data_IF_547942762185
#
_entry.id   IF_547942762185
#
_cell.length_a   1.000
_cell.length_b   1.000
_cell.length_c   1.000
_cell.angle_alpha   90.00
_cell.angle_beta   90.00
_cell.angle_gamma   90.00
#
_symmetry.space_group_name_H-M   'P 1'
#
loop_
_entity.id
_entity.type
_entity.pdbx_description
1 polymer ?
#
# COMPACT_ATOMS: atom_id res chain seq x y z
N UNK A 1 15.23 2.27 4.82
CA UNK A 1 14.52 1.45 4.84
C UNK A 1 13.06 1.00 4.08
N UNK A 2 12.99 0.20 3.50
CA UNK A 2 11.89 -0.24 2.49
C UNK A 2 10.56 -0.23 3.45
N UNK A 3 9.50 0.10 3.35
CA UNK A 3 7.84 -0.33 4.08
C UNK A 3 7.36 -1.28 2.82
N UNK A 4 6.47 -1.69 3.41
CA UNK A 4 5.06 -2.46 2.58
C UNK A 4 4.57 -1.09 2.29
N UNK A 5 4.30 -1.17 0.97
CA UNK A 5 3.34 0.02 0.36
C UNK A 5 1.82 -0.33 0.68
N UNK A 6 1.37 -1.63 1.42
CA UNK A 6 0.09 -1.65 2.12
C UNK A 6 -0.25 -1.08 2.88
N UNK A 7 0.40 -1.52 4.41
CA UNK A 7 0.42 -1.07 5.63
C UNK A 7 1.22 0.17 6.05
N UNK A 8 2.60 0.03 5.37
CA UNK A 8 3.59 0.81 5.89
C UNK A 8 3.74 1.00 7.18
N UNK A 9 3.81 -0.34 7.90
CA UNK A 9 4.19 -0.83 9.04
C UNK A 9 5.66 -1.58 9.15
N UNK A 10 5.80 -2.23 8.31
CA UNK A 10 6.33 -3.50 8.34
C UNK A 10 7.56 -3.61 7.39
N UNK A 11 8.64 -4.13 7.12
CA UNK A 11 9.22 -4.13 5.70
C UNK A 11 9.43 -5.38 5.16
N UNK A 12 9.15 -5.13 3.91
CA UNK A 12 8.89 -6.24 2.96
C UNK A 12 9.64 -7.06 2.60
N UNK A 13 8.38 -8.16 2.06
CA UNK A 13 9.13 -9.85 2.30
C UNK A 13 9.25 -10.21 0.30
N UNK A 14 7.97 -9.46 -0.09
CA UNK A 14 7.26 -9.75 -1.44
C UNK A 14 7.49 -8.67 -2.14
N UNK A 15 7.33 -8.53 -3.20
CA UNK A 15 7.13 -7.38 -4.82
C UNK A 15 6.30 -8.10 -5.93
N UNK A 16 5.15 -7.55 -5.74
CA UNK A 16 3.83 -7.74 -6.54
C UNK A 16 4.37 -6.65 -7.86
N UNK A 17 4.55 -7.27 -9.33
CA UNK A 17 4.80 -6.87 -10.65
C UNK A 17 3.93 -6.01 -11.06
N UNK A 18 3.77 -4.89 -11.24
CA UNK A 18 2.81 -3.69 -11.06
C UNK A 18 2.98 -2.51 -12.47
N UNK A 19 2.07 -1.85 -13.72
CA UNK A 19 2.72 -0.57 -14.12
C UNK A 19 2.35 0.58 -13.24
N UNK A 20 3.04 1.53 -13.62
CA UNK A 20 2.85 2.74 -12.80
C UNK A 20 0.96 3.22 -12.97
N UNK A 21 0.61 3.79 -12.58
CA UNK A 21 -0.91 4.09 -12.12
C UNK A 21 -0.95 5.39 -11.28
N UNK A 22 -2.04 5.95 -11.67
CA UNK A 22 -2.51 7.46 -10.89
C UNK A 22 -3.11 6.87 -9.98
N UNK A 23 -2.65 7.47 -8.14
CA UNK A 23 -3.19 7.22 -7.03
C UNK A 23 -4.73 8.10 -7.01
N UNK A 24 -5.89 7.77 -6.81
CA UNK A 24 -7.34 7.91 -7.22
C UNK A 24 -7.77 9.21 -6.60
N UNK A 25 -6.94 9.90 -6.07
CA UNK A 25 -7.22 10.91 -5.04
C UNK A 25 -5.90 11.79 -4.42
N UNK A 26 -4.54 11.16 -5.07
CA UNK A 26 -3.75 12.27 -4.93
C UNK A 26 -3.14 12.47 -6.73
N UNK A 27 -3.96 13.54 -7.35
CA UNK A 27 -3.64 13.50 -8.76
C UNK A 27 -2.26 13.80 -9.14
N UNK A 28 -1.06 14.23 -8.48
CA UNK A 28 0.48 14.36 -8.34
C UNK A 28 1.19 13.20 -7.73
N UNK A 29 0.48 12.18 -6.92
CA UNK A 29 1.50 10.81 -6.49
C UNK A 29 1.03 9.76 -7.60
N UNK A 30 2.07 9.62 -8.55
CA UNK A 30 2.26 8.42 -9.30
C UNK A 30 2.55 7.08 -8.62
N UNK A 31 2.10 6.52 -8.50
CA UNK A 31 2.45 4.81 -7.65
C UNK A 31 3.18 4.52 -9.16
N UNK A 32 4.66 4.24 -8.84
CA UNK A 32 5.91 4.10 -9.55
C UNK A 32 5.96 2.18 -9.67
N UNK A 33 5.99 1.76 -10.70
CA UNK A 33 6.59 -0.02 -10.78
C UNK A 33 5.88 -0.53 -9.81
N UNK A 34 6.83 -1.51 -9.31
CA UNK A 34 6.61 -2.42 -8.21
C UNK A 34 6.18 -2.13 -6.85
N UNK A 35 5.09 -2.86 -6.72
CA UNK A 35 4.49 -2.48 -5.10
C UNK A 35 4.95 -4.09 -3.80
N UNK A 36 5.75 -3.45 -3.04
CA UNK A 36 6.44 -3.96 -2.00
C UNK A 36 5.47 -4.45 -0.84
N UNK A 37 5.40 -5.72 -0.48
CA UNK A 37 3.96 -6.33 0.45
C UNK A 37 5.32 -7.08 1.86
N UNK A 38 4.63 -6.74 2.99
CA UNK A 38 4.93 -7.61 4.43
C UNK A 38 4.20 -8.85 4.07
N UNK A 39 4.58 -9.74 4.34
CA UNK A 39 3.82 -11.49 4.65
C UNK A 39 2.46 -11.27 4.59
N UNK A 40 2.42 -10.70 5.64
CA UNK A 40 1.04 -10.16 6.42
C UNK A 40 -0.04 -9.92 5.10
N UNK A 41 0.33 -8.77 4.47
CA UNK A 41 -0.25 -8.11 3.55
C UNK A 41 -1.00 -8.75 2.33
N UNK A 42 0.69 -9.70 1.80
CA UNK A 42 1.07 -10.81 1.13
C UNK A 42 0.11 -11.94 0.93
N UNK A 43 -0.11 -12.09 2.39
CA UNK A 43 -1.49 -13.07 2.71
C UNK A 43 -2.87 -12.92 2.61
N UNK A 44 -3.13 -11.89 2.87
CA UNK A 44 -4.14 -11.46 2.53
C UNK A 44 -4.80 -10.96 0.92
N UNK A 45 -3.87 -10.71 0.26
CA UNK A 45 -3.73 -10.57 -1.13
C UNK A 45 -4.07 -11.63 -1.74
N UNK A 46 -3.23 -12.89 -1.16
CA UNK A 46 -3.07 -13.70 -1.81
C UNK A 46 -4.55 -14.65 -1.56
N UNK A 47 -5.40 -14.42 -0.10
CA UNK A 47 -6.22 -14.99 -0.49
C UNK A 47 -7.75 -13.92 -0.54
N UNK A 48 -7.26 -12.96 -1.28
CA UNK A 48 -8.44 -12.02 -1.66
C UNK A 48 -9.37 -11.59 -0.70
N UNK A 49 -8.83 -11.74 0.32
CA UNK A 49 -9.64 -10.79 1.75
C UNK A 49 -8.94 -9.22 1.91
N UNK A 50 -9.69 -8.33 0.61
CA UNK A 50 -9.56 -7.31 0.57
C UNK A 50 -10.29 -6.54 1.77
N UNK A 51 -11.42 -6.72 2.21
CA UNK A 51 -11.96 -6.33 3.12
C UNK A 51 -10.65 -6.54 4.48
N UNK A 52 -10.01 -7.76 4.91
CA UNK A 52 -9.07 -7.96 5.88
C UNK A 52 -7.92 -6.49 6.00
N UNK A 53 -7.46 -6.82 4.33
CA UNK A 53 -6.16 -5.71 4.06
C UNK A 53 -7.01 -4.19 4.10
N UNK A 54 -7.95 -3.84 3.85
CA UNK A 54 -8.19 -2.82 3.88
C UNK A 54 -8.42 -1.90 5.40
N UNK A 55 -9.02 -2.71 6.08
CA UNK A 55 -9.03 -2.49 7.95
C UNK A 55 -7.68 -2.28 8.42
N UNK A 56 -6.82 -3.77 7.48
CA UNK A 56 -5.58 -3.58 8.61
C UNK A 56 -4.33 -2.01 8.24
N UNK A 57 -4.33 -2.07 6.90
CA UNK A 57 -4.12 -0.97 5.98
C UNK A 57 -4.52 1.02 6.81
N UNK A 58 -5.89 0.60 7.32
CA UNK A 58 -6.74 2.12 7.33
C UNK A 58 -5.54 1.88 9.04
N UNK A 59 -6.19 1.44 10.21
CA UNK A 59 -5.80 1.14 11.37
C UNK A 59 -4.20 1.75 11.46
N UNK A 60 -3.26 1.05 10.70
CA UNK A 60 -1.93 1.30 10.39
C UNK A 60 -1.87 2.66 10.23
N UNK A 61 -2.29 3.30 9.22
CA UNK A 61 -2.71 4.69 8.62
C UNK A 61 -3.01 5.66 10.18
N UNK A 62 -3.91 5.23 11.09
CA UNK A 62 -4.35 5.96 11.75
C UNK A 62 -3.82 6.05 13.02
N UNK A 63 -2.78 4.83 13.11
CA UNK A 63 -2.10 5.08 13.95
C UNK A 63 -0.82 5.71 13.94
N UNK A 64 -0.08 5.72 12.88
CA UNK A 64 1.02 6.67 12.40
C UNK A 64 0.55 7.67 12.45
N UNK A 65 -0.85 8.29 11.62
CA UNK A 65 -1.15 9.95 11.98
C UNK A 65 -1.86 10.63 12.91
N UNK A 66 -1.89 9.53 13.89
CA UNK A 66 -2.23 10.09 15.48
C UNK A 66 -1.00 10.30 15.99
N UNK A 67 0.37 9.39 16.11
CA UNK A 67 1.80 10.59 16.60
C UNK A 67 2.02 11.80 15.93
N UNK A 68 1.30 12.27 14.76
CA UNK A 68 1.77 13.52 14.67
C UNK A 68 0.87 14.46 14.40
N UNK A 69 -0.45 14.16 14.11
CA UNK A 69 -1.59 15.16 13.84
C UNK A 69 -2.42 15.15 15.30
N UNK A 70 -2.59 16.55 15.45
CA UNK A 70 -4.15 16.22 16.66
C UNK A 70 -5.39 15.31 16.51
N UNK A 71 -5.80 14.63 17.20
CA UNK A 71 -7.34 14.08 17.02
C UNK A 71 -8.37 14.88 15.66
N UNK A 72 -8.23 16.20 16.13
CA UNK A 72 -9.17 17.06 15.10
C UNK A 72 -8.86 17.04 13.80
N UNK A 73 -7.67 16.69 13.38
CA UNK A 73 -7.03 16.59 12.11
C UNK A 73 -7.25 15.28 11.29
N UNK A 74 -7.70 14.26 12.28
CA UNK A 74 -7.55 12.88 12.11
C UNK A 74 -8.67 12.48 10.89
N UNK A 75 -8.17 12.07 9.33
CA UNK A 75 -9.32 11.65 8.74
C UNK A 75 -10.25 10.48 9.31
N UNK A 76 -11.60 10.64 8.73
CA UNK A 76 -12.33 9.41 9.74
C UNK A 76 -11.47 7.72 8.83
N UNK A 77 -12.06 6.76 9.76
CA UNK A 77 -11.94 5.67 9.18
C UNK A 77 -12.52 5.07 8.11
N UNK A 78 -13.74 5.97 7.79
CA UNK A 78 -14.74 5.83 6.81
C UNK A 78 -13.87 5.62 5.75
N UNK A 79 -13.40 7.04 5.48
CA UNK A 79 -12.60 8.25 4.34
C UNK A 79 -11.46 7.39 3.97
N UNK A 80 -10.86 7.03 4.96
CA UNK A 80 -9.19 6.02 4.96
C UNK A 80 -9.28 4.33 4.23
N UNK A 81 -11.06 4.11 4.69
CA UNK A 81 -11.01 2.66 3.94
C UNK A 81 -11.69 2.80 2.20
N UNK A 82 -12.31 3.87 2.37
CA UNK A 82 -12.57 4.28 0.92
C UNK A 82 -11.73 4.43 -0.26
N UNK A 83 -10.81 5.48 0.65
CA UNK A 83 -9.59 5.32 -0.62
C UNK A 83 -8.88 4.53 -0.54
N UNK A 84 -8.41 3.79 0.53
CA UNK A 84 -7.49 2.29 0.18
C UNK A 84 -8.65 1.27 -0.58
N UNK A 85 -9.68 1.63 -0.75
CA UNK A 85 -10.47 0.49 -1.67
C UNK A 85 -9.91 0.66 -3.07
N UNK A 86 -10.42 2.19 -3.71
CA UNK A 86 -10.36 2.37 -4.83
C UNK A 86 -8.64 2.63 -4.66
N UNK A 87 -7.91 2.58 -4.37
CA UNK A 87 -6.28 2.43 -4.37
C UNK A 87 -5.75 1.24 -4.67
N UNK A 88 -6.51 0.25 -3.74
CA UNK A 88 -6.24 -1.52 -3.88
C UNK A 88 -6.95 -1.87 -5.04
N UNK A 89 -7.95 -1.81 -6.08
CA UNK A 89 -8.65 -1.88 -7.03
C UNK A 89 -7.56 -1.12 -8.23
N UNK A 90 -7.44 -0.32 -8.24
CA UNK A 90 -6.10 0.10 -9.30
C UNK A 90 -5.00 -0.50 -9.34
N UNK A 91 -4.33 -1.15 -8.04
CA UNK A 91 -3.26 -1.92 -7.97
C UNK A 91 -3.44 -3.25 -8.52
N UNK A 92 -4.93 -3.70 -8.04
CA UNK A 92 -5.00 -5.04 -8.53
C UNK A 92 -5.38 -5.07 -10.45
N UNK A 93 -6.03 -4.00 -10.89
CA UNK A 93 -5.92 -3.80 -12.40
C UNK A 93 -4.82 -3.29 -12.80
N UNK A 94 -3.61 -3.05 -12.29
CA UNK A 94 -2.15 -2.84 -12.63
C UNK A 94 -1.38 -4.10 -11.93
N UNK A 95 -1.55 -5.12 -11.37
CA UNK A 95 -0.71 -5.79 -11.33
C UNK A 95 -0.74 -6.62 -12.65
N UNK A 96 0.62 -7.28 -12.44
CA UNK A 96 1.12 -7.64 -14.06
C UNK A 96 1.32 -9.40 -14.25
N UNK A 97 1.21 -9.71 -12.84
CA UNK A 97 2.33 -10.84 -12.55
C UNK A 97 1.89 -11.34 -11.12
N UNK A 98 2.94 -12.50 -10.94
CA UNK A 98 2.71 -13.21 -9.74
C UNK A 98 3.53 -12.80 -8.37
N UNK A 99 3.57 -12.78 -7.02
CA UNK A 99 4.45 -12.11 -6.52
C UNK A 99 6.06 -12.76 -6.41
N UNK A 100 6.65 -12.41 -6.08
CA UNK A 100 8.02 -12.90 -6.34
C UNK A 100 8.74 -12.36 -4.65
N UNK A 101 9.59 -12.93 -4.11
CA UNK A 101 10.72 -12.50 -2.76
C UNK A 101 11.10 -11.12 -3.15
N UNK A 102 10.92 -10.38 -2.17
CA UNK A 102 11.58 -8.91 -2.29
C UNK A 102 12.72 -8.68 -2.45
N UNK A 103 13.61 -8.12 -3.67
CA UNK A 103 14.60 -8.09 -3.75
C UNK A 103 15.24 -6.59 -3.88
N UNK A 104 16.33 -6.15 -2.59
CA UNK A 104 16.34 -4.72 -2.29
C UNK A 104 17.42 -4.10 -3.81
N UNK A 105 18.35 -5.06 -4.44
CA UNK A 105 19.23 -4.68 -5.72
C UNK A 105 17.84 -3.94 -6.82
N UNK A 106 17.28 -4.15 -7.21
CA UNK A 106 16.30 -3.52 -8.11
C UNK A 106 15.32 -2.37 -7.92
N UNK A 107 15.58 -1.99 -6.63
CA UNK A 107 14.22 -1.02 -6.21
C UNK A 107 15.38 0.66 -6.35
N UNK A 108 16.65 0.27 -6.66
CA UNK A 108 17.07 1.70 -6.89
C UNK A 108 17.34 2.27 -7.91
N UNK A 109 16.23 2.54 -8.70
CA UNK A 109 15.96 4.18 -9.55
C UNK A 109 14.89 4.58 -8.55
N UNK A 110 14.97 5.88 -8.41
CA UNK A 110 13.85 6.75 -7.92
C UNK A 110 14.35 7.53 -6.50
N UNK A 111 15.04 8.46 -6.55
CA UNK A 111 14.68 9.91 -5.39
C UNK A 111 15.53 10.62 -5.66
N UNK A 112 15.66 12.08 -6.56
CA UNK A 112 14.50 12.76 -7.00
C UNK A 112 14.63 12.44 -8.70
#
# INVERSE_FOLDING_TARGET
MFLCDFCACHPPSWTYPCTDFESPEMSFSVSKGNWAACNDCYQLIEARDTHALIQRSATAFLSRTAEVLPQEHLPSLEHICEYLEKLYTEFERHRTGDPHPFDQEHTASHAP
#
